data_IF_314007626857
#
_entry.id   IF_314007626857
#
_cell.length_a   1.000
_cell.length_b   1.000
_cell.length_c   1.000
_cell.angle_alpha   90.00
_cell.angle_beta   90.00
_cell.angle_gamma   90.00
#
_symmetry.space_group_name_H-M   'P 1'
#
loop_
_entity.id
_entity.type
_entity.pdbx_description
1 polymer ?
#
# COMPACT_ATOMS: atom_id res chain seq x y z
N UNK A 1 19.85 3.52 9.69
CA UNK A 1 18.58 3.78 8.65
C UNK A 1 18.15 2.03 7.97
N UNK A 2 17.03 1.32 8.97
CA UNK A 2 16.83 -0.08 8.49
C UNK A 2 16.50 -0.30 7.08
N UNK A 3 17.10 -1.15 6.19
CA UNK A 3 17.65 -0.88 4.88
C UNK A 3 15.76 -1.92 4.34
N UNK A 4 15.04 -1.72 3.51
CA UNK A 4 13.93 -1.56 3.74
C UNK A 4 13.83 -2.48 2.36
N UNK A 5 14.57 -3.13 2.01
CA UNK A 5 14.87 -4.58 1.12
C UNK A 5 13.54 -4.82 1.00
N UNK A 6 12.61 -5.24 1.34
CA UNK A 6 11.81 -5.98 1.15
C UNK A 6 10.43 -4.78 0.66
N UNK A 7 10.51 -3.75 1.06
CA UNK A 7 9.04 -3.14 0.49
C UNK A 7 9.63 -2.75 -0.98
N UNK A 8 10.58 -2.33 -1.86
CA UNK A 8 10.82 -2.63 -3.32
C UNK A 8 10.46 -3.68 -4.08
N UNK A 9 11.23 -4.90 -3.74
CA UNK A 9 10.87 -6.17 -4.17
C UNK A 9 9.72 -6.93 -4.04
N UNK A 10 8.83 -6.14 -3.39
CA UNK A 10 7.00 -7.23 -2.99
C UNK A 10 6.28 -5.77 -3.86
N UNK A 11 6.31 -4.55 -3.70
CA UNK A 11 5.31 -3.44 -3.41
C UNK A 11 5.76 -2.78 -4.96
N UNK A 12 6.83 -3.03 -5.61
CA UNK A 12 6.97 -2.08 -6.96
C UNK A 12 6.81 -2.82 -8.26
N UNK A 13 6.24 -3.64 -8.68
CA UNK A 13 5.95 -4.45 -10.05
C UNK A 13 4.22 -3.78 -10.50
N UNK A 14 4.09 -3.29 -11.72
CA UNK A 14 2.82 -3.12 -12.46
C UNK A 14 2.19 -3.93 -12.75
N UNK A 15 1.25 -4.55 -12.13
CA UNK A 15 0.08 -5.67 -12.17
C UNK A 15 -0.90 -5.30 -13.82
N UNK A 16 -0.74 -5.82 -14.62
CA UNK A 16 -1.56 -5.58 -15.77
C UNK A 16 -2.86 -5.92 -15.61
N UNK A 17 -3.99 -5.53 -16.11
CA UNK A 17 -5.70 -6.26 -16.49
C UNK A 17 -5.14 -7.27 -17.92
N UNK A 18 -5.80 -8.10 -17.16
CA UNK A 18 -6.18 -9.46 -18.14
C UNK A 18 -7.41 -9.49 -18.56
N UNK A 19 -7.78 -8.84 -19.97
CA UNK A 19 -8.84 -9.45 -20.44
C UNK A 19 -8.53 -10.75 -21.48
N UNK A 20 -9.05 -11.81 -20.80
CA UNK A 20 -8.85 -13.28 -20.97
C UNK A 20 -8.79 -13.08 -22.51
N UNK A 21 -7.40 -13.98 -22.77
CA UNK A 21 -6.39 -14.30 -24.07
C UNK A 21 -5.89 -13.56 -25.08
N UNK A 22 -5.56 -12.20 -24.67
CA UNK A 22 -4.86 -11.29 -25.33
C UNK A 22 -3.78 -10.34 -25.21
N UNK A 23 -3.14 -10.60 -23.79
CA UNK A 23 -2.02 -9.48 -23.59
C UNK A 23 -0.88 -9.22 -24.85
N UNK A 24 -0.70 -9.99 -25.52
CA UNK A 24 0.07 -9.69 -27.04
C UNK A 24 -0.21 -8.72 -27.66
N UNK A 25 -1.36 -8.66 -28.33
CA UNK A 25 -2.15 -7.46 -28.64
C UNK A 25 -2.30 -6.64 -28.54
N UNK A 26 -3.03 -5.82 -27.55
CA UNK A 26 -3.19 -5.16 -27.09
C UNK A 26 -2.53 -3.71 -27.10
N UNK A 27 -2.89 -2.76 -28.06
CA UNK A 27 -2.32 -1.19 -27.63
C UNK A 27 -1.71 -0.75 -26.47
N UNK A 28 -0.51 0.04 -26.08
CA UNK A 28 -0.13 0.46 -24.86
C UNK A 28 -1.37 1.41 -24.09
N UNK A 29 -2.16 1.71 -24.91
CA UNK A 29 -3.11 2.91 -24.76
C UNK A 29 -4.39 2.11 -23.65
N UNK A 30 -4.14 0.90 -24.40
CA UNK A 30 -5.63 -0.10 -24.11
C UNK A 30 -5.40 -0.74 -22.81
N UNK A 31 -4.05 -0.81 -22.38
CA UNK A 31 -3.38 -1.73 -21.18
C UNK A 31 -3.90 -0.56 -19.88
N UNK A 32 -5.20 -1.11 -19.14
CA UNK A 32 -5.17 -0.63 -17.48
C UNK A 32 -4.09 -1.08 -16.85
N UNK A 33 -3.54 -0.27 -15.80
CA UNK A 33 -2.64 -0.27 -14.91
C UNK A 33 -3.11 -0.20 -13.81
N UNK A 34 -3.47 -1.90 -13.10
CA UNK A 34 -3.33 -2.23 -11.62
C UNK A 34 -3.15 -1.02 -10.70
N UNK A 35 -3.88 -0.09 -10.56
CA UNK A 35 -3.89 1.08 -9.51
C UNK A 35 -4.91 0.46 -7.93
N UNK A 36 -4.58 0.25 -7.35
CA UNK A 36 -5.51 -0.63 -5.57
C UNK A 36 -6.19 0.98 -5.34
N UNK A 37 -4.79 2.41 -5.14
CA UNK A 37 -5.91 3.30 -4.79
C UNK A 37 -7.51 3.84 -5.59
N UNK A 38 -7.41 3.06 -7.27
CA UNK A 38 -8.53 4.24 -7.76
C UNK A 38 -9.52 2.89 -8.06
N UNK A 39 -9.45 1.75 -6.99
CA UNK A 39 -10.44 0.55 -7.20
C UNK A 39 -11.47 1.37 -5.71
N UNK A 40 -12.46 1.01 -5.49
CA UNK A 40 -13.46 0.91 -3.79
C UNK A 40 -13.67 -0.47 -3.86
N UNK A 41 -13.69 -1.38 -4.47
CA UNK A 41 -13.96 -2.72 -4.21
C UNK A 41 -12.98 -4.10 -4.37
N UNK A 42 -12.38 -4.91 -3.85
CA UNK A 42 -12.11 -5.86 -4.31
C UNK A 42 -12.39 -7.32 -3.98
N UNK A 43 -12.51 -8.07 -4.82
CA UNK A 43 -13.17 -9.45 -4.68
C UNK A 43 -12.30 -10.47 -4.89
N UNK A 44 -11.68 -11.36 -4.21
CA UNK A 44 -10.55 -12.28 -3.72
C UNK A 44 -11.38 -14.08 -4.68
N UNK A 45 -10.72 -14.11 -5.78
CA UNK A 45 -11.33 -15.21 -6.02
C UNK A 45 -10.62 -16.83 -5.76
N UNK A 46 -11.70 -17.35 -4.77
CA UNK A 46 -11.03 -18.66 -3.90
C UNK A 46 -10.49 -19.63 -4.98
N UNK A 47 -11.69 -19.89 -6.11
CA UNK A 47 -11.03 -21.17 -7.34
C UNK A 47 -10.27 -20.50 -8.11
N UNK A 48 -9.86 -19.66 -8.32
CA UNK A 48 -8.57 -19.00 -8.97
C UNK A 48 -7.87 -18.48 -8.72
N UNK A 49 -6.47 -19.04 -7.65
CA UNK A 49 -5.21 -18.39 -6.97
C UNK A 49 -4.98 -17.21 -7.40
N UNK A 50 -4.76 -16.28 -7.17
CA UNK A 50 -3.79 -14.61 -7.70
C UNK A 50 -4.91 -14.09 -8.96
N UNK A 51 -5.83 -14.51 -8.81
CA UNK A 51 -7.18 -14.02 -9.14
C UNK A 51 -8.14 -12.55 -8.48
N UNK A 52 -7.48 -11.59 -9.21
CA UNK A 52 -8.86 -10.59 -7.91
C UNK A 52 -9.72 -10.04 -8.99
N UNK A 53 -10.78 -9.82 -8.48
CA UNK A 53 -12.10 -8.70 -8.95
C UNK A 53 -11.95 -7.49 -8.31
N UNK A 54 -12.19 -6.46 -9.26
CA UNK A 54 -11.92 -5.14 -9.25
C UNK A 54 -13.59 -4.21 -9.26
N UNK A 55 -13.87 -3.54 -8.77
CA UNK A 55 -15.16 -2.65 -8.83
C UNK A 55 -14.61 -0.74 -8.91
N UNK A 56 -14.67 -0.12 -9.77
CA UNK A 56 -14.39 1.67 -9.33
C UNK A 56 -15.32 1.76 -8.09
N UNK A 57 -16.59 1.28 -8.06
CA UNK A 57 -17.38 1.67 -7.62
C UNK A 57 -17.81 0.45 -6.21
N UNK A 58 -18.30 0.96 -5.24
CA UNK A 58 -18.85 -0.21 -4.11
C UNK A 58 -20.61 -0.89 -5.08
N UNK A 59 -20.32 -2.08 -5.14
CA UNK A 59 -21.37 -2.85 -6.07
C UNK A 59 -21.18 -2.35 -7.61
N UNK A 60 -20.16 -1.70 -7.92
CA UNK A 60 -20.64 -0.97 -9.32
C UNK A 60 -20.43 -2.05 -10.29
N UNK A 61 -21.25 -1.57 -11.50
CA UNK A 61 -21.20 -2.84 -12.61
C UNK A 61 -20.07 -3.30 -13.15
N UNK A 62 -19.36 -2.08 -13.89
CA UNK A 62 -18.37 -2.35 -14.64
C UNK A 62 -17.23 -3.14 -13.59
N UNK A 63 -16.52 -4.75 -13.54
CA UNK A 63 -15.64 -4.94 -13.18
C UNK A 63 -14.21 -5.40 -13.56
N UNK A 64 -13.14 -5.52 -12.85
CA UNK A 64 -11.67 -5.23 -13.33
C UNK A 64 -11.02 -6.76 -13.12
N UNK A 65 -10.64 -7.78 -13.70
CA UNK A 65 -10.03 -8.97 -13.67
C UNK A 65 -9.02 -8.44 -13.52
N UNK A 66 -8.06 -9.32 -12.53
CA UNK A 66 -6.25 -8.85 -12.72
C UNK A 66 -5.47 -9.89 -12.30
N UNK A 67 -4.87 -10.88 -12.94
CA UNK A 67 -3.94 -11.15 -12.75
C UNK A 67 -2.55 -10.91 -11.33
N UNK A 68 -2.78 -11.44 -10.28
CA UNK A 68 -1.83 -11.10 -9.72
C UNK A 68 -0.73 -11.83 -9.95
N UNK A 69 1.06 -11.77 -10.25
CA UNK A 69 1.83 -12.64 -10.54
C UNK A 69 2.01 -13.59 -9.59
N UNK A 70 1.67 -14.61 -10.25
CA UNK A 70 2.02 -16.26 -9.05
C UNK A 70 3.57 -16.08 -8.23
N UNK A 71 3.43 -15.59 -7.38
CA UNK A 71 4.64 -16.21 -6.31
C UNK A 71 4.86 -17.54 -6.51
N UNK A 72 5.87 -18.00 -7.00
CA UNK A 72 6.50 -19.50 -6.66
C UNK A 72 6.40 -20.08 -5.27
N UNK A 73 6.60 -19.64 -4.32
CA UNK A 73 6.99 -19.69 -2.83
C UNK A 73 5.55 -18.98 -1.99
N UNK A 74 5.71 -19.80 -1.16
CA UNK A 74 5.22 -19.58 0.41
C UNK A 74 6.02 -18.00 0.83
N UNK A 75 4.91 -17.23 0.70
CA UNK A 75 5.36 -15.92 1.35
C UNK A 75 5.48 -16.17 2.68
N UNK A 76 6.26 -15.56 3.15
CA UNK A 76 6.19 -15.57 4.44
C UNK A 76 6.35 -13.78 5.17
N UNK A 77 5.77 -13.55 6.07
CA UNK A 77 5.19 -12.51 6.41
C UNK A 77 6.80 -11.20 7.28
N UNK A 78 7.31 -10.61 6.83
CA UNK A 78 8.09 -9.70 7.46
C UNK A 78 7.96 -10.19 9.08
N UNK A 79 8.78 -10.72 9.88
CA UNK A 79 9.00 -10.93 11.50
C UNK A 79 9.32 -9.95 11.58
N UNK A 80 10.51 -9.07 10.96
CA UNK A 80 11.13 -8.19 11.77
C UNK A 80 10.03 -6.79 11.57
N UNK A 81 10.59 -6.01 12.86
CA UNK A 81 10.12 -4.57 13.18
C UNK A 81 10.14 -3.64 11.84
N UNK A 82 9.45 -2.95 11.35
CA UNK A 82 9.68 -1.83 10.17
C UNK A 82 10.38 -0.79 11.33
N UNK A 83 10.20 -0.56 12.22
CA UNK A 83 11.04 0.12 13.15
C UNK A 83 11.62 -0.41 14.07
N UNK A 84 12.92 -0.13 14.37
CA UNK A 84 13.85 -0.77 15.78
C UNK A 84 13.21 -0.34 17.00
N UNK A 85 12.60 0.94 17.21
CA UNK A 85 12.45 1.60 18.29
C UNK A 85 11.28 1.69 18.50
N UNK A 86 9.95 0.89 17.80
CA UNK A 86 8.49 1.27 17.57
C UNK A 86 8.21 2.65 17.02
N UNK A 87 9.63 3.88 16.54
CA UNK A 87 9.07 5.00 16.17
C UNK A 87 8.92 5.05 14.52
N UNK A 88 7.77 5.84 14.71
CA UNK A 88 8.00 6.13 12.98
C UNK A 88 8.54 7.47 12.72
N UNK A 89 9.57 7.61 12.12
CA UNK A 89 9.88 8.78 11.26
C UNK A 89 8.78 9.72 10.85
N UNK A 90 9.45 10.61 11.61
CA UNK A 90 8.29 12.07 11.40
C UNK A 90 9.13 12.90 10.54
N UNK A 91 8.24 13.60 9.80
CA UNK A 91 9.20 14.39 8.68
C UNK A 91 9.07 15.99 9.57
N UNK A 92 10.31 16.58 9.03
CA UNK A 92 10.69 17.42 9.73
C UNK A 92 9.77 18.91 10.10
N UNK A 93 9.40 19.06 8.89
CA UNK A 93 7.81 19.94 8.80
C UNK A 93 7.06 19.76 9.47
N UNK A 94 6.67 18.42 10.52
CA UNK A 94 5.61 18.21 11.18
C UNK A 94 6.10 18.34 12.30
N UNK A 95 7.49 18.26 12.61
CA UNK A 95 8.26 17.97 14.39
C UNK A 95 7.90 19.88 14.17
N UNK A 96 8.51 20.56 13.26
CA UNK A 96 8.15 22.45 13.77
C UNK A 96 7.16 22.96 14.16
N UNK A 97 5.81 22.26 13.15
CA UNK A 97 4.65 22.61 13.47
C UNK A 97 4.25 22.42 14.89
N UNK A 98 4.33 20.92 15.35
CA UNK A 98 3.94 20.55 16.80
C UNK A 98 4.95 21.52 17.60
N UNK A 99 5.95 22.01 17.68
CA UNK A 99 6.41 22.99 18.06
C UNK A 99 5.88 23.90 18.49
N UNK A 100 5.40 24.68 17.08
CA UNK A 100 4.65 25.90 17.26
C UNK A 100 2.92 25.88 18.37
N UNK A 101 2.62 24.62 18.08
CA UNK A 101 1.38 24.72 18.90
C UNK A 101 1.69 24.08 20.54
N UNK A 102 2.72 23.64 20.97
CA UNK A 102 3.63 22.96 22.00
C UNK A 102 2.26 23.77 23.15
N UNK A 103 2.77 25.23 23.22
CA UNK A 103 1.93 26.05 24.50
C UNK A 103 0.80 25.75 24.31
N UNK A 104 -0.14 25.39 23.03
CA UNK A 104 -1.71 25.19 23.28
C UNK A 104 -1.91 23.31 23.74
N UNK A 105 -1.07 22.65 23.81
CA UNK A 105 -1.26 21.06 24.45
C UNK A 105 -1.67 21.47 25.53
N UNK A 106 -2.74 20.27 25.88
CA UNK A 106 -3.01 20.10 27.05
C UNK A 106 -2.17 19.13 28.39
N UNK A 107 -1.86 19.81 29.69
CA UNK A 107 -0.85 19.35 30.50
C UNK A 107 -0.73 17.81 30.00
N UNK A 108 -1.41 17.09 30.60
CA UNK A 108 -1.82 16.02 30.38
C UNK A 108 -1.53 14.82 28.91
N UNK A 109 -1.41 15.63 27.87
CA UNK A 109 -0.20 14.88 26.67
C UNK A 109 1.07 15.87 26.48
N UNK A 110 1.83 16.46 27.14
CA UNK A 110 2.68 17.15 27.18
C UNK A 110 3.64 16.45 27.15
N UNK A 111 3.89 15.34 28.37
CA UNK A 111 5.03 14.18 28.55
C UNK A 111 4.91 13.03 26.90
N UNK A 112 3.90 12.79 26.53
CA UNK A 112 3.69 12.67 24.95
C UNK A 112 4.35 12.96 24.03
N UNK A 113 4.24 14.52 23.45
CA UNK A 113 5.01 15.46 23.00
C UNK A 113 6.54 15.53 22.77
N UNK A 114 6.78 15.69 23.95
CA UNK A 114 8.27 15.55 24.15
C UNK A 114 8.94 14.79 24.42
N UNK A 115 8.40 13.79 24.29
CA UNK A 115 9.58 12.43 23.28
C UNK A 115 9.58 12.39 21.78
N UNK A 116 8.53 12.71 21.51
CA UNK A 116 8.74 13.40 19.96
C UNK A 116 9.32 14.04 19.49
N UNK A 117 9.96 15.00 20.30
CA UNK A 117 10.81 16.13 20.04
C UNK A 117 11.92 16.52 20.44
N UNK A 118 12.55 15.31 21.15
CA UNK A 118 13.74 14.91 21.47
C UNK A 118 14.64 14.43 20.20
#
# INVERSE_FOLDING_TARGET
MADLKWWPQYYKKPVYRMKVLEEEYLPKEQKITFAPSACMAFKYNANNRGVIVTQDFIDGLESHTFHLPKNVGAVSLPSERVYLNNMVPINSKKIANIGQVQRSILEEYKVFYDQILK
#
